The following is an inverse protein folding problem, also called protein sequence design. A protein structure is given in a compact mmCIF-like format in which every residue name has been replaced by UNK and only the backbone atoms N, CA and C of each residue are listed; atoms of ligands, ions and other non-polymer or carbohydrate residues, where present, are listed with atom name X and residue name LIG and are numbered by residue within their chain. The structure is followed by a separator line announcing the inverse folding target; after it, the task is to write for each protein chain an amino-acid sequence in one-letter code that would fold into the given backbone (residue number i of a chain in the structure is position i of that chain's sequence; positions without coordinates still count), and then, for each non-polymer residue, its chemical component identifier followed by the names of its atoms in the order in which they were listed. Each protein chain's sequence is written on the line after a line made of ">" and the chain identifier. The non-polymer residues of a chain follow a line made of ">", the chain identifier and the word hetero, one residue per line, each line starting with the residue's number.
data_IF_378975064917
#
_entry.id   IF_378975064917
#
_cell.length_a   1.000
_cell.length_b   1.000
_cell.length_c   1.000
_cell.angle_alpha   90.00
_cell.angle_beta   90.00
_cell.angle_gamma   90.00
#
_symmetry.space_group_name_H-M   'P 1'
#
loop_
_entity.id
_entity.type
_entity.pdbx_description
1 polymer ?
#
# COMPACT_ATOMS: atom_id res chain seq x y z
N UNK A 1 -5.52 13.61 21.74
CA UNK A 1 -4.32 14.02 22.49
C UNK A 1 -3.61 15.21 21.82
N UNK A 2 -3.32 15.74 20.84
CA UNK A 2 -2.69 16.65 20.10
C UNK A 2 -2.87 16.61 18.76
N UNK A 3 -2.42 17.35 17.65
CA UNK A 3 -2.71 17.75 16.23
C UNK A 3 -1.39 16.79 15.62
N UNK A 4 -0.77 16.93 14.39
CA UNK A 4 0.36 16.22 14.04
C UNK A 4 2.15 16.74 14.71
N UNK A 5 1.83 17.81 15.55
CA UNK A 5 3.04 18.16 16.30
C UNK A 5 2.49 18.30 17.89
N UNK A 6 3.50 18.17 18.45
CA UNK A 6 2.55 18.60 20.15
C UNK A 6 2.04 19.56 20.66
N UNK A 7 2.47 20.35 19.61
CA UNK A 7 2.25 22.40 20.32
C UNK A 7 0.89 22.65 19.78
N UNK A 8 0.19 21.41 19.10
CA UNK A 8 -0.74 21.89 18.02
C UNK A 8 -2.12 21.12 19.07
N UNK A 9 -3.35 21.89 18.84
CA UNK A 9 -4.27 21.40 19.62
C UNK A 9 -4.87 20.47 18.40
N UNK A 10 -5.69 19.60 18.38
CA UNK A 10 -6.73 19.06 17.73
C UNK A 10 -8.03 17.94 17.99
N UNK A 11 -8.78 17.93 17.19
CA UNK A 11 -10.21 17.31 17.42
C UNK A 11 -10.33 16.85 16.15
N UNK A 12 -11.38 15.84 16.38
CA UNK A 12 -11.79 14.88 15.30
C UNK A 12 -13.07 15.03 14.72
N UNK A 13 -13.28 15.49 13.43
CA UNK A 13 -14.60 16.30 13.29
C UNK A 13 -15.40 15.04 12.19
N UNK A 14 -16.92 14.81 11.90
CA UNK A 14 -17.44 13.66 10.82
C UNK A 14 -18.23 14.79 10.03
N UNK A 15 -18.26 14.48 8.70
CA UNK A 15 -19.16 15.48 7.92
C UNK A 15 -20.84 14.65 7.73
N UNK A 16 -20.69 13.36 7.77
CA UNK A 16 -21.77 12.84 7.65
C UNK A 16 -21.94 11.89 8.37
N UNK A 17 -23.21 11.70 8.77
CA UNK A 17 -23.91 10.38 9.96
C UNK A 17 -23.70 8.35 9.18
N UNK A 18 -23.87 8.98 8.08
CA UNK A 18 -24.18 7.53 7.05
C UNK A 18 -22.80 6.80 7.26
N UNK A 19 -22.26 7.45 6.81
CA UNK A 19 -20.56 6.37 6.39
C UNK A 19 -19.31 7.16 7.13
N UNK A 20 -19.69 6.41 8.52
CA UNK A 20 -18.75 6.95 9.77
C UNK A 20 -18.07 6.41 9.75
N UNK A 21 -16.59 6.10 9.23
CA UNK A 21 -15.48 5.00 9.30
C UNK A 21 -15.12 5.04 10.87
N UNK A 22 -14.92 6.00 11.58
CA UNK A 22 -14.54 5.69 13.12
C UNK A 22 -15.89 5.55 13.69
N UNK A 23 -17.23 5.53 13.92
CA UNK A 23 -18.11 5.25 14.43
C UNK A 23 -18.48 3.20 14.53
N UNK A 24 -17.34 3.13 13.52
CA UNK A 24 -16.99 1.25 12.80
C UNK A 24 -15.76 0.62 13.69
N UNK A 25 -14.80 1.80 13.89
CA UNK A 25 -14.15 1.07 14.88
C UNK A 25 -14.13 0.55 16.63
N UNK A 26 -13.92 0.01 16.87
CA UNK A 26 -13.70 -0.28 18.56
C UNK A 26 -11.71 -0.34 18.60
N UNK A 27 -11.53 0.41 19.65
CA UNK A 27 -10.48 0.41 20.35
C UNK A 27 -10.77 -0.87 21.36
N UNK A 28 -9.34 -1.88 21.62
CA UNK A 28 -9.85 -2.83 22.24
C UNK A 28 -9.13 -2.54 23.71
N UNK A 29 -8.01 -2.14 23.76
CA UNK A 29 -6.81 -1.42 24.43
C UNK A 29 -6.00 -0.11 23.77
N UNK A 30 -5.35 -0.02 24.88
CA UNK A 30 -3.70 1.10 24.30
C UNK A 30 -4.13 2.24 25.07
N UNK A 31 -3.11 3.28 24.65
CA UNK A 31 -3.51 4.90 25.09
C UNK A 31 -4.52 5.14 24.07
N UNK A 32 -4.63 6.34 23.79
CA UNK A 32 -5.57 6.96 23.45
C UNK A 32 -5.10 6.96 22.14
N UNK A 33 -5.87 7.38 20.28
CA UNK A 33 -5.42 7.39 19.47
C UNK A 33 -4.92 9.33 19.09
N UNK A 34 -3.48 9.29 18.82
CA UNK A 34 -3.07 10.78 18.29
C UNK A 34 -4.09 11.19 16.95
N UNK A 35 -3.38 12.53 16.80
CA UNK A 35 -3.68 12.11 15.24
C UNK A 35 -3.19 11.36 14.09
N UNK A 36 -1.92 11.44 14.63
CA UNK A 36 -1.43 10.72 13.17
C UNK A 36 -1.65 9.14 13.06
N UNK A 37 -2.14 8.99 14.49
CA UNK A 37 -2.64 7.38 14.28
C UNK A 37 -4.02 7.05 13.46
N UNK A 38 -4.68 8.15 13.59
CA UNK A 38 -6.45 7.94 12.90
C UNK A 38 -5.61 8.23 10.81
N UNK A 39 -4.53 9.57 10.77
CA UNK A 39 -4.46 9.55 9.23
C UNK A 39 -3.58 7.61 8.81
N UNK A 40 -2.85 7.03 9.55
CA UNK A 40 -1.97 6.16 9.56
C UNK A 40 -3.33 4.67 9.62
N UNK A 41 -4.06 4.54 10.69
CA UNK A 41 -5.07 3.44 10.28
C UNK A 41 -6.09 3.75 9.30
N UNK A 42 -6.79 4.97 8.96
CA UNK A 42 -7.70 5.01 7.72
C UNK A 42 -6.50 5.01 6.31
N UNK A 43 -5.17 5.15 5.93
CA UNK A 43 -4.59 4.27 5.19
C UNK A 43 -4.60 2.78 4.90
N UNK A 44 -3.88 2.47 5.98
CA UNK A 44 -3.63 0.86 6.43
C UNK A 44 -5.31 0.57 5.91
N UNK A 45 -6.05 0.72 6.37
CA UNK A 45 -7.45 -0.18 6.07
C UNK A 45 -8.17 0.03 4.85
N UNK A 46 -7.88 1.76 4.01
CA UNK A 46 -8.17 1.82 2.84
C UNK A 46 -7.70 0.79 1.87
N UNK A 47 -6.17 0.59 2.06
CA UNK A 47 -5.06 -0.50 1.23
C UNK A 47 -5.38 -1.68 1.73
N UNK A 48 -5.53 -2.28 2.78
CA UNK A 48 -6.51 -3.81 3.17
C UNK A 48 -7.40 -3.93 2.41
N UNK A 49 -8.44 -3.42 1.95
CA UNK A 49 -10.12 -2.99 1.36
C UNK A 49 -9.02 -2.76 -0.36
N UNK A 50 -8.79 -2.37 -0.41
CA UNK A 50 -8.29 -2.31 -2.11
C UNK A 50 -7.73 -3.82 -2.37
N UNK A 51 -6.64 -4.51 -1.66
CA UNK A 51 -6.02 -5.63 -1.40
C UNK A 51 -7.19 -6.78 -1.56
N UNK A 52 -8.62 -6.66 -1.02
CA UNK A 52 -9.44 -7.06 -1.41
C UNK A 52 -9.95 -8.57 0.15
N UNK A 53 -10.58 -9.40 -0.33
CA UNK A 53 -10.87 -10.46 0.75
C UNK A 53 -10.35 -11.80 0.09
N UNK A 54 -9.64 -12.31 -1.15
CA UNK A 54 -9.40 -13.05 -1.83
C UNK A 54 -7.81 -13.34 -0.89
N UNK A 55 -7.70 -14.03 -0.59
CA UNK A 55 -6.87 -14.22 0.73
C UNK A 55 -6.53 -13.36 1.53
N UNK A 56 -5.61 -13.84 2.23
CA UNK A 56 -5.11 -12.97 3.97
C UNK A 56 -4.40 -11.99 3.55
N UNK A 57 -5.06 -10.89 4.16
CA UNK A 57 -3.46 -9.77 3.64
C UNK A 57 -3.19 -9.12 4.40
N UNK A 58 -2.24 -8.37 4.75
CA UNK A 58 -1.04 -7.77 6.12
C UNK A 58 -1.23 -6.52 5.32
N UNK A 59 -1.00 -4.94 5.56
CA UNK A 59 -0.51 -3.81 5.29
C UNK A 59 0.35 -3.56 6.42
N UNK A 60 1.45 -2.79 6.28
CA UNK A 60 2.23 -2.15 7.05
C UNK A 60 2.14 -0.40 6.36
N UNK A 61 1.63 0.60 7.33
CA UNK A 61 1.90 2.21 6.98
C UNK A 61 2.77 2.40 8.21
N UNK A 62 3.33 3.38 7.36
CA UNK A 62 4.35 4.50 8.24
C UNK A 62 3.99 5.76 7.48
N UNK A 63 3.83 6.80 8.25
CA UNK A 63 3.33 8.49 8.07
C UNK A 63 2.73 8.37 6.34
N UNK A 64 1.22 7.53 6.52
CA UNK A 64 0.36 7.76 5.59
C UNK A 64 0.95 7.06 4.45
N UNK A 65 2.00 6.38 4.21
CA UNK A 65 2.65 5.44 3.29
C UNK A 65 2.52 4.05 3.55
N UNK A 66 2.27 3.23 2.82
CA UNK A 66 2.39 1.78 2.91
C UNK A 66 3.87 1.64 2.81
N UNK A 67 4.78 0.70 3.95
CA UNK A 67 6.04 0.19 4.00
C UNK A 67 5.82 -0.91 3.35
N UNK A 68 4.71 -1.96 3.80
CA UNK A 68 4.84 -3.27 3.71
C UNK A 68 3.35 -3.56 3.17
N UNK A 69 3.06 -4.52 1.46
CA UNK A 69 2.31 -5.07 1.71
C UNK A 69 2.16 -6.40 1.17
N UNK A 70 1.27 -7.40 1.73
CA UNK A 70 1.22 -8.70 1.42
C UNK A 70 0.12 -9.34 1.36
N UNK A 71 0.04 -10.45 0.45
CA UNK A 71 -1.54 -11.55 0.75
C UNK A 71 -0.68 -13.08 0.49
N UNK A 72 -1.09 -13.59 1.49
CA UNK A 72 -0.53 -14.70 1.31
C UNK A 72 -2.18 -15.67 1.90
N UNK A 73 -1.57 -17.51 1.88
CA UNK A 73 -2.81 -18.30 2.54
C UNK A 73 -2.57 -18.19 3.70
N UNK A 74 -2.39 -17.53 4.88
CA UNK A 74 -2.93 -17.20 6.14
C UNK A 74 -2.28 -15.70 6.88
N UNK A 75 -2.50 -15.36 7.28
CA UNK A 75 -1.83 -14.02 8.50
C UNK A 75 -0.89 -13.70 8.61
N UNK A 76 -0.66 -15.27 9.48
CA UNK A 76 1.30 -14.96 9.43
C UNK A 76 2.07 -14.63 8.40
N UNK A 77 1.82 -15.40 7.53
CA UNK A 77 2.70 -15.73 6.16
C UNK A 77 2.24 -14.56 5.48
N UNK A 78 1.37 -13.60 5.43
CA UNK A 78 1.08 -12.09 4.86
C UNK A 78 2.17 -11.22 6.06
N UNK A 79 1.94 -11.27 7.38
CA UNK A 79 2.66 -10.49 8.11
C UNK A 79 4.51 -10.69 8.05
N UNK A 80 4.79 -11.64 7.38
CA UNK A 80 6.44 -12.40 7.46
C UNK A 80 6.33 -11.53 6.15
N UNK A 81 5.66 -11.46 4.93
CA UNK A 81 6.18 -10.94 3.65
C UNK A 81 6.02 -9.50 3.93
N UNK A 82 4.96 -8.87 4.18
CA UNK A 82 4.68 -7.04 4.62
C UNK A 82 6.43 -6.74 5.25
N UNK A 83 5.79 -7.64 6.31
CA UNK A 83 7.28 -7.13 7.28
C UNK A 83 8.71 -7.18 6.44
N UNK A 84 8.80 -8.10 5.64
CA UNK A 84 10.24 -8.08 5.39
C UNK A 84 10.58 -7.18 4.10
N UNK A 85 9.28 -6.56 3.46
CA UNK A 85 9.02 -5.35 2.46
C UNK A 85 10.40 -4.48 3.06
N UNK A 86 10.16 -4.15 3.94
CA UNK A 86 10.90 -2.63 4.77
C UNK A 86 10.89 -3.03 6.11
N UNK A 87 11.56 -3.93 7.08
CA UNK A 87 11.68 -4.22 8.45
C UNK A 87 11.98 -2.87 9.24
N UNK A 88 12.74 -2.00 8.43
CA UNK A 88 13.60 -1.02 9.53
C UNK A 88 12.22 0.20 9.36
N UNK A 89 11.69 0.61 7.96
CA UNK A 89 10.32 1.23 8.42
C UNK A 89 9.09 0.96 8.90
N UNK A 90 8.89 -0.34 9.08
CA UNK A 90 7.79 -0.94 9.94
C UNK A 90 8.35 -0.58 11.48
N UNK A 91 9.02 -0.51 12.19
CA UNK A 91 9.13 -0.02 13.19
C UNK A 91 8.32 1.13 14.14
N UNK A 92 7.46 1.12 14.81
CA UNK A 92 6.86 1.63 15.27
C UNK A 92 5.79 2.57 14.16
N UNK A 93 5.27 1.43 13.39
CA UNK A 93 4.20 2.02 11.87
C UNK A 93 2.85 1.24 12.75
N UNK A 94 2.16 0.88 11.77
CA UNK A 94 0.39 0.62 11.70
C UNK A 94 0.71 -0.60 11.23
N UNK A 95 -0.37 -1.70 11.54
CA UNK A 95 -0.19 -2.81 11.02
C UNK A 95 -1.90 -3.31 10.65
N UNK A 96 -1.80 -3.60 9.54
CA UNK A 96 -3.52 -3.86 9.41
C UNK A 96 -3.83 -5.11 8.80
N UNK A 97 -4.55 -6.09 9.18
CA UNK A 97 -5.08 -7.20 8.86
C UNK A 97 -6.39 -7.86 8.13
N UNK A 98 -6.88 -8.03 7.35
CA UNK A 98 -8.11 -8.13 6.77
C UNK A 98 -9.09 -9.48 7.40
N UNK A 99 -8.43 -10.35 8.35
CA UNK A 99 -9.00 -11.16 9.01
C UNK A 99 -8.75 -11.58 10.71
N UNK A 100 -9.06 -11.95 11.29
CA UNK A 100 -8.56 -12.60 12.84
C UNK A 100 -7.06 -12.86 12.83
N UNK A 101 -6.66 -12.05 14.35
CA UNK A 101 -5.51 -12.66 14.49
C UNK A 101 -5.24 -13.34 15.62
N UNK A 102 -4.35 -14.32 15.53
CA UNK A 102 -4.63 -15.72 16.30
C UNK A 102 -3.43 -15.60 17.29
N UNK A 103 -3.30 -16.47 18.23
CA UNK A 103 -2.23 -16.51 19.27
C UNK A 103 -0.89 -16.75 18.72
N UNK A 104 -0.22 -17.35 17.23
CA UNK A 104 0.35 -17.15 16.54
C UNK A 104 1.12 -15.96 15.83
N UNK A 105 0.04 -15.20 15.39
CA UNK A 105 0.09 -13.86 14.37
C UNK A 105 0.49 -12.68 15.72
N UNK A 106 -0.01 -13.08 16.85
CA UNK A 106 0.22 -12.42 18.18
C UNK A 106 1.62 -12.39 18.33
N UNK A 107 1.82 -13.70 18.72
CA UNK A 107 3.64 -13.69 19.00
C UNK A 107 4.69 -13.46 18.21
N UNK A 108 4.42 -13.15 16.80
CA UNK A 108 5.42 -12.55 15.82
C UNK A 108 5.38 -11.40 15.87
N UNK A 109 4.08 -10.62 15.88
CA UNK A 109 3.88 -8.75 15.99
C UNK A 109 4.81 -8.15 16.65
N UNK A 110 4.62 -9.36 18.29
CA UNK A 110 5.06 -8.16 19.17
C UNK A 110 6.88 -8.69 19.11
N UNK A 111 7.20 -9.15 18.03
CA UNK A 111 8.29 -9.18 17.92
C UNK A 111 9.30 -7.97 17.53
N UNK A 112 7.95 -6.91 17.01
CA UNK A 112 8.17 -6.02 16.31
C UNK A 112 7.30 -4.82 17.25
N UNK A 113 8.07 -3.69 17.18
CA UNK A 113 7.09 -2.48 18.20
C UNK A 113 6.21 -1.79 17.01
N UNK A 114 4.72 -2.18 17.47
CA UNK A 114 3.99 -1.26 16.84
C UNK A 114 3.31 -0.13 17.55
N UNK A 115 2.56 1.07 16.43
CA UNK A 115 1.76 1.47 17.66
C UNK A 115 0.32 1.37 17.79
N UNK A 116 -0.23 0.81 16.55
CA UNK A 116 -1.51 0.22 16.23
C UNK A 116 -1.70 -1.04 15.58
N UNK A 117 -2.35 -1.67 15.88
CA UNK A 117 -2.35 -2.78 15.26
C UNK A 117 -3.99 -3.10 14.90
N UNK A 118 -4.71 -3.07 13.60
CA UNK A 118 -5.88 -3.29 13.29
C UNK A 118 -6.00 -4.89 12.64
N UNK A 119 -7.78 -5.60 12.94
CA UNK A 119 -7.70 -6.63 12.29
C UNK A 119 -9.25 -6.54 12.38
N UNK A 120 -10.08 -7.57 11.89
CA UNK A 120 -11.43 -7.66 12.04
C UNK A 120 -11.94 -8.18 13.41
N UNK A 121 -10.88 -9.18 13.97
CA UNK A 121 -11.18 -9.57 15.29
C UNK A 121 -9.63 -10.15 15.72
N UNK A 122 -9.82 -10.24 17.00
CA UNK A 122 -8.64 -10.79 17.79
C UNK A 122 -9.06 -11.73 19.11
N UNK A 123 -8.41 -12.64 18.33
CA UNK A 123 -8.96 -14.42 19.44
C UNK A 123 -8.88 -14.32 21.19
N UNK A 124 -9.15 -14.82 22.22
CA UNK A 124 -8.90 -14.51 23.09
C UNK A 124 -7.54 -14.77 23.52
N UNK A 125 -6.79 -15.77 23.12
CA UNK A 125 -5.25 -15.93 23.28
C UNK A 125 -4.56 -14.58 22.77
N UNK A 126 -4.78 -14.36 21.83
CA UNK A 126 -3.89 -13.29 21.04
C UNK A 126 -3.91 -12.07 21.97
N UNK A 127 -5.80 -11.60 22.25
CA UNK A 127 -5.60 -10.77 23.52
C UNK A 127 -4.63 -10.42 24.79
N UNK A 128 -4.42 -12.01 25.37
CA UNK A 128 -3.59 -12.09 26.77
C UNK A 128 -2.10 -11.70 26.07
N UNK A 129 -1.83 -12.00 25.16
CA UNK A 129 -0.33 -11.31 24.79
C UNK A 129 0.18 -10.22 24.35
N UNK A 130 -1.08 -9.72 23.84
CA UNK A 130 -1.32 -8.43 23.53
C UNK A 130 -1.22 -7.03 24.69
N UNK A 131 -2.31 -7.81 25.88
CA UNK A 131 -2.52 -7.27 27.17
C UNK A 131 -1.01 -7.08 27.81
N UNK A 132 -0.05 -7.54 27.80
CA UNK A 132 1.42 -7.17 28.45
C UNK A 132 1.98 -5.82 27.39
N UNK A 133 1.36 -5.39 26.31
CA UNK A 133 2.04 -4.41 25.77
C UNK A 133 0.83 -2.88 25.47
N UNK A 134 0.92 -2.59 27.58
CA UNK A 134 -0.46 -1.76 27.48
C UNK A 134 -0.21 -0.23 26.91
N UNK A 135 0.58 0.11 25.82
CA UNK A 135 0.42 1.52 25.01
C UNK A 135 0.00 0.99 23.73
N UNK A 136 -0.12 -0.12 23.06
CA UNK A 136 -0.48 -0.75 22.19
C UNK A 136 -1.86 -0.40 21.62
N UNK A 137 -2.63 0.31 20.85
CA UNK A 137 -3.51 0.30 20.41
C UNK A 137 -4.12 -1.08 19.38
N UNK A 138 -5.07 -1.91 20.10
CA UNK A 138 -5.65 -2.58 19.24
C UNK A 138 -7.31 -2.14 18.72
N UNK A 139 -7.03 -2.46 17.23
CA UNK A 139 -8.50 -1.62 16.60
C UNK A 139 -9.36 -2.79 16.07
N UNK A 140 -10.74 -3.17 16.25
CA UNK A 140 -11.68 -3.56 15.67
C UNK A 140 -11.77 -3.56 14.73
N UNK A 141 -12.03 -3.92 13.46
CA UNK A 141 -13.25 -3.45 12.07
C UNK A 141 -14.22 -4.42 12.46
N UNK A 142 -14.61 -4.65 13.18
CA UNK A 142 -15.19 -5.85 12.97
C UNK A 142 -17.05 -5.81 11.83
N UNK A 143 -17.01 -6.24 10.97
CA UNK A 143 -18.12 -6.03 10.34
C UNK A 143 -17.89 -4.57 9.08
N UNK A 144 -17.24 -4.08 9.29
CA UNK A 144 -16.25 -2.56 9.09
C UNK A 144 -16.67 -2.88 6.89
N UNK A 145 -17.72 -1.75 6.69
CA UNK A 145 -17.96 -2.07 5.12
C UNK A 145 -17.69 -0.29 4.98
N UNK A 146 -17.05 -0.30 4.10
CA UNK A 146 -16.54 1.44 3.93
C UNK A 146 -17.62 2.29 2.76
N UNK A 147 -18.11 2.83 3.04
CA UNK A 147 -18.89 3.36 2.12
C UNK A 147 -18.88 5.10 1.61
N UNK A 148 -17.70 5.23 1.57
CA UNK A 148 -16.94 6.98 1.82
C UNK A 148 -16.77 6.44 -0.22
N UNK A 149 -18.18 7.83 -0.61
CA UNK A 149 -18.53 8.23 -2.24
C UNK A 149 -17.23 9.57 -2.22
N UNK A 150 -16.97 9.93 -1.46
CA UNK A 150 -16.28 11.38 -1.68
C UNK A 150 -14.63 11.67 -0.55
N UNK A 151 -13.66 12.09 -1.60
CA UNK A 151 -12.56 12.59 -0.53
C UNK A 151 -12.71 14.11 -0.67
N UNK A 152 -12.02 14.34 0.63
CA UNK A 152 -12.08 15.74 0.81
C UNK A 152 -10.55 16.84 1.12
N UNK A 153 -10.33 17.68 0.58
CA UNK A 153 -8.99 18.09 0.88
C UNK A 153 -9.12 19.56 1.52
N UNK A 154 -8.96 20.34 2.48
CA UNK A 154 -9.10 20.88 3.27
C UNK A 154 -8.09 22.16 2.80
N UNK A 155 -8.36 23.32 2.57
CA UNK A 155 -7.88 24.37 1.90
C UNK A 155 -7.51 25.68 2.63
N UNK A 156 -6.92 25.98 4.03
CA UNK A 156 -7.38 26.67 5.48
C UNK A 156 -8.95 26.93 5.62
N UNK A 157 -10.10 27.83 5.55
CA UNK A 157 -11.35 27.54 5.94
C UNK A 157 -12.22 27.17 4.55
N UNK A 158 -11.57 26.62 3.28
CA UNK A 158 -12.08 26.03 2.24
C UNK A 158 -11.96 24.86 2.01
N UNK A 159 -12.53 23.64 1.06
CA UNK A 159 -12.43 22.42 1.03
C UNK A 159 -12.67 22.28 -0.57
N UNK A 160 -11.99 21.36 -0.85
CA UNK A 160 -12.03 20.54 -2.29
C UNK A 160 -12.74 19.19 -2.23
N UNK A 161 -13.90 19.00 -2.72
CA UNK A 161 -14.71 17.50 -2.78
C UNK A 161 -14.43 17.08 -4.45
N UNK A 162 -14.27 15.69 -4.06
CA UNK A 162 -14.18 14.93 -5.21
C UNK A 162 -14.71 13.64 -5.01
N UNK A 163 -15.16 12.71 -6.31
CA UNK A 163 -15.35 11.83 -6.02
C UNK A 163 -14.19 10.82 -5.60
N UNK A 164 -14.47 9.46 -4.36
CA UNK A 164 -13.47 8.63 -3.96
C UNK A 164 -12.94 7.69 -5.08
N UNK A 165 -11.59 7.65 -5.43
CA UNK A 165 -11.15 6.80 -6.56
C UNK A 165 -11.51 5.27 -5.53
N UNK A 166 -12.21 5.00 -7.06
CA UNK A 166 -12.89 3.08 -6.74
C UNK A 166 -12.52 2.53 -7.75
N UNK A 167 -11.98 3.00 -8.56
CA UNK A 167 -11.71 2.15 -9.94
C UNK A 167 -11.10 1.12 -9.71
N UNK A 168 -11.64 -0.44 -10.12
CA UNK A 168 -10.79 -1.22 -10.17
C UNK A 168 -10.44 -1.86 -11.35
N UNK A 169 -9.39 -2.51 -11.58
CA UNK A 169 -8.92 -2.49 -12.82
C UNK A 169 -9.33 -4.13 -13.56
N UNK A 170 -9.90 -4.06 -14.48
CA UNK A 170 -10.84 -4.97 -15.30
C UNK A 170 -9.45 -5.61 -15.95
N UNK A 171 -8.49 -7.00 -15.61
CA UNK A 171 -7.49 -7.92 -16.36
C UNK A 171 -7.82 -7.48 -17.81
N UNK A 172 -9.13 -7.74 -18.60
CA UNK A 172 -9.78 -7.93 -19.88
C UNK A 172 -9.23 -6.07 -21.03
N UNK A 173 -9.73 -5.67 -20.03
CA UNK A 173 -9.39 -3.60 -20.54
C UNK A 173 -7.84 -3.43 -20.71
N UNK A 174 -6.72 -3.74 -19.92
CA UNK A 174 -5.56 -3.66 -20.21
C UNK A 174 -4.92 -3.93 -21.53
N UNK A 175 -4.18 -2.92 -22.22
CA UNK A 175 -3.10 -2.89 -23.51
C UNK A 175 -2.16 -3.43 -23.66
N UNK A 176 -1.96 -4.56 -23.89
CA UNK A 176 -0.57 -5.29 -23.82
C UNK A 176 0.21 -4.35 -25.16
N UNK A 177 1.18 -3.43 -24.57
CA UNK A 177 1.80 -2.46 -25.74
C UNK A 177 3.09 -3.13 -26.08
N UNK A 178 3.88 -4.18 -25.54
CA UNK A 178 5.12 -4.92 -26.08
C UNK A 178 4.72 -6.33 -26.81
N UNK A 179 5.31 -6.91 -27.53
CA UNK A 179 5.71 -8.20 -27.74
C UNK A 179 5.49 -9.05 -26.78
N UNK A 180 6.26 -9.02 -25.88
CA UNK A 180 6.34 -9.79 -24.47
C UNK A 180 5.01 -9.98 -23.62
N UNK A 181 4.62 -10.67 -23.54
CA UNK A 181 3.19 -10.58 -22.65
C UNK A 181 3.81 -11.43 -21.13
N UNK A 182 2.71 -10.53 -20.28
CA UNK A 182 2.91 -11.27 -18.78
C UNK A 182 1.95 -12.50 -18.84
N UNK A 183 3.07 -13.51 -18.50
CA UNK A 183 1.88 -14.66 -18.13
C UNK A 183 0.70 -14.30 -17.15
N UNK A 184 0.27 -15.34 -16.91
CA UNK A 184 -1.62 -14.93 -15.85
C UNK A 184 -0.92 -14.83 -14.40
N UNK A 185 -0.11 -15.19 -13.74
CA UNK A 185 0.49 -14.74 -12.34
C UNK A 185 1.39 -13.83 -12.44
N UNK A 186 2.08 -13.28 -13.41
CA UNK A 186 2.97 -11.81 -13.75
C UNK A 186 1.50 -10.58 -13.87
N UNK A 187 1.09 -10.89 -13.85
CA UNK A 187 -0.45 -10.27 -14.35
C UNK A 187 -1.20 -10.13 -13.40
N UNK A 188 -1.17 -11.19 -12.83
CA UNK A 188 -1.77 -10.71 -10.98
C UNK A 188 -1.14 -9.48 -9.79
N UNK A 189 0.66 -10.11 -10.23
CA UNK A 189 1.53 -9.41 -9.47
C UNK A 189 1.77 -8.23 -10.01
N UNK A 190 1.21 -7.47 -11.03
CA UNK A 190 1.00 -6.17 -11.54
C UNK A 190 -0.27 -5.69 -11.07
N UNK A 191 -1.39 -6.23 -10.91
CA UNK A 191 -2.57 -5.52 -10.46
C UNK A 191 -2.81 -5.59 -8.99
N UNK A 192 -2.00 -6.36 -7.84
CA UNK A 192 -1.66 -6.02 -6.63
C UNK A 192 -0.76 -5.03 -6.70
N UNK A 193 0.36 -5.08 -7.60
CA UNK A 193 1.27 -3.65 -7.86
C UNK A 193 0.41 -2.31 -7.31
N UNK A 194 -0.49 -2.35 -8.81
CA UNK A 194 -0.62 -1.26 -9.10
C UNK A 194 -1.55 -0.75 -7.52
N UNK A 195 -2.77 -2.09 -7.29
CA UNK A 195 -3.48 -1.63 -6.38
C UNK A 195 -3.05 -1.18 -4.81
N UNK A 196 -1.71 -1.28 -4.95
CA UNK A 196 -0.86 -0.83 -3.28
C UNK A 196 -0.12 0.76 -4.49
N UNK A 197 0.06 1.08 -5.63
CA UNK A 197 0.34 2.03 -5.93
C UNK A 197 -0.25 3.43 -5.69
N UNK A 198 -1.73 2.93 -6.36
CA UNK A 198 -2.55 3.66 -5.93
C UNK A 198 -3.04 4.22 -4.31
N UNK A 199 -2.30 3.89 -3.32
CA UNK A 199 -2.53 4.63 -1.82
C UNK A 199 -1.19 5.12 -1.45
N UNK A 200 -0.20 5.03 -2.35
CA UNK A 200 1.61 5.37 -2.51
C UNK A 200 1.22 6.71 -2.95
N UNK A 201 1.67 8.04 -2.29
CA UNK A 201 1.72 9.48 -2.55
C UNK A 201 2.88 9.29 -3.59
N UNK A 202 2.20 10.43 -4.72
CA UNK A 202 2.60 10.38 -5.73
C UNK A 202 4.01 11.64 -6.26
N UNK A 203 4.96 11.09 -7.16
CA UNK A 203 5.03 10.27 -8.05
C UNK A 203 5.62 8.59 -7.49
N UNK A 204 4.72 7.62 -7.75
CA UNK A 204 4.76 6.23 -7.08
C UNK A 204 4.99 5.38 -7.85
N UNK A 205 6.33 4.60 -7.50
CA UNK A 205 6.77 3.67 -8.37
C UNK A 205 6.78 2.23 -6.87
N UNK A 206 5.98 1.31 -7.29
CA UNK A 206 6.00 -0.40 -6.78
C UNK A 206 6.37 -1.54 -7.26
N UNK A 207 7.44 -1.98 -6.73
CA UNK A 207 8.04 -3.45 -7.13
C UNK A 207 7.09 -4.36 -6.59
N UNK A 208 6.78 -5.67 -6.79
CA UNK A 208 6.16 -6.90 -6.34
C UNK A 208 6.64 -8.05 -7.09
N UNK A 209 6.40 -9.08 -6.08
CA UNK A 209 6.15 -10.66 -7.10
C UNK A 209 5.79 -11.50 -5.61
N UNK A 210 4.93 -12.35 -6.81
CA UNK A 210 4.12 -13.32 -5.38
C UNK A 210 3.28 -12.60 -4.60
N UNK A 211 2.50 -11.75 -4.81
CA UNK A 211 1.72 -10.90 -4.28
C UNK A 211 2.36 -10.11 -2.88
N UNK A 212 3.72 -9.80 -2.90
CA UNK A 212 4.36 -9.06 -2.26
C UNK A 212 5.12 -8.00 -2.40
N UNK A 213 5.12 -7.08 -2.21
CA UNK A 213 5.93 -5.54 -2.50
C UNK A 213 7.66 -5.87 -1.83
N UNK A 214 8.03 -5.60 -2.80
CA UNK A 214 9.11 -5.80 -2.59
C UNK A 214 10.55 -4.13 -2.39
N UNK A 215 9.51 -3.53 -3.38
CA UNK A 215 10.40 -2.06 -2.94
C UNK A 215 9.22 -0.61 -3.71
N UNK A 216 9.30 0.30 -2.78
CA UNK A 216 8.41 1.47 -2.75
C UNK A 216 8.85 2.75 -2.46
N UNK A 217 8.92 3.51 -3.99
CA UNK A 217 9.46 4.36 -3.79
C UNK A 217 8.24 5.70 -3.84
N UNK A 218 7.77 6.65 -2.72
CA UNK A 218 7.03 7.47 -2.66
C UNK A 218 7.74 8.92 -2.50
N UNK A 219 6.87 9.64 -3.20
CA UNK A 219 6.19 11.35 -2.77
C UNK A 219 7.53 12.24 -3.42
N UNK A 220 8.14 11.19 -4.52
CA UNK A 220 9.05 12.31 -5.16
C UNK A 220 8.20 13.20 -6.26
N UNK A 221 9.18 14.39 -6.62
CA UNK A 221 8.70 15.53 -7.49
C UNK A 221 9.36 14.62 -8.78
N UNK A 222 10.10 13.97 -8.95
CA UNK A 222 10.22 13.33 -10.33
C UNK A 222 10.01 11.88 -10.00
N UNK A 223 9.66 11.32 -11.24
CA UNK A 223 9.80 9.37 -11.52
C UNK A 223 10.43 8.93 -11.15
N UNK A 224 12.09 9.42 -11.57
CA UNK A 224 12.73 8.72 -11.96
C UNK A 224 13.59 8.67 -10.52
N UNK A 225 13.72 9.63 -9.39
CA UNK A 225 13.88 9.48 -8.02
C UNK A 225 12.85 8.00 -7.34
N UNK A 226 11.42 8.40 -7.43
CA UNK A 226 10.94 7.30 -7.10
C UNK A 226 11.76 5.86 -7.58
N UNK A 227 11.70 5.74 -8.98
CA UNK A 227 12.34 4.53 -9.36
C UNK A 227 13.81 3.73 -8.84
N UNK A 228 14.00 4.92 -8.30
CA UNK A 228 15.75 4.57 -8.07
C UNK A 228 15.72 4.35 -6.34
N UNK A 229 14.30 4.93 -5.83
CA UNK A 229 14.19 4.68 -4.32
C UNK A 229 13.53 3.12 -4.36
N UNK A 230 12.65 2.54 -4.62
CA UNK A 230 11.83 1.46 -5.06
C UNK A 230 12.89 0.51 -5.55
N UNK A 231 14.14 0.81 -6.19
CA UNK A 231 15.08 -0.28 -6.97
C UNK A 231 15.75 -0.61 -5.80
N UNK A 232 16.12 0.59 -4.73
CA UNK A 232 16.99 0.50 -3.77
C UNK A 232 16.79 -0.08 -2.64
N UNK A 233 15.44 -0.04 -2.46
CA UNK A 233 14.74 -1.14 -1.35
C UNK A 233 14.28 -1.99 -1.63
N UNK A 234 14.35 -2.50 -2.94
CA UNK A 234 14.30 -3.87 -3.47
C UNK A 234 15.10 -4.74 -3.39
N UNK A 235 16.29 -3.62 -3.27
CA UNK A 235 17.74 -4.65 -3.62
C UNK A 235 18.59 -4.82 -2.33
N UNK A 236 17.92 -3.91 -1.75
CA UNK A 236 18.32 -4.09 0.07
C UNK A 236 18.04 -5.13 0.77
N UNK A 237 16.63 -5.77 0.42
CA UNK A 237 16.01 -6.95 1.47
C UNK A 237 15.76 -8.20 0.55
N UNK A 238 15.80 -7.92 -0.59
CA UNK A 238 15.69 -8.86 -1.66
C UNK A 238 16.28 -9.05 -3.32
N UNK A 239 17.76 -8.79 -3.06
CA UNK A 239 18.65 -9.38 -4.05
C UNK A 239 18.52 -10.30 -4.83
N UNK A 240 18.44 -11.28 -4.42
CA UNK A 240 18.43 -12.01 -4.96
C UNK A 240 16.76 -12.95 -5.85
N UNK A 241 15.93 -11.97 -5.20
CA UNK A 241 14.32 -12.47 -5.59
C UNK A 241 13.84 -11.42 -6.23
N UNK A 242 14.63 -9.97 -6.62
CA UNK A 242 14.07 -9.28 -7.15
C UNK A 242 14.08 -9.12 -8.65
N UNK A 243 14.57 -10.09 -9.18
CA UNK A 243 14.95 -10.42 -10.57
C UNK A 243 13.60 -11.91 -11.15
N UNK A 244 13.19 -10.96 -12.17
CA UNK A 244 11.44 -11.57 -12.75
C UNK A 244 10.41 -10.92 -11.68
N UNK A 245 11.03 -9.88 -10.84
CA UNK A 245 9.47 -9.17 -10.48
C UNK A 245 8.42 -8.22 -11.23
N UNK A 246 7.91 -7.80 -10.98
CA UNK A 246 6.87 -6.70 -11.42
C UNK A 246 6.95 -5.36 -11.28
N UNK A 247 6.74 -4.49 -11.77
CA UNK A 247 6.48 -2.49 -11.02
C UNK A 247 5.10 -2.03 -11.46
N UNK A 248 5.14 -1.15 -10.78
CA UNK A 248 3.44 -0.59 -10.90
C UNK A 248 3.85 1.19 -10.85
N UNK A 249 3.20 1.99 -11.57
CA UNK A 249 3.58 3.47 -12.03
C UNK A 249 2.14 4.13 -11.78
N UNK A 250 2.07 4.99 -10.70
CA UNK A 250 0.64 5.64 -10.45
C UNK A 250 0.26 5.96 -11.79
N UNK A 251 1.60 7.13 -12.80
CA UNK A 251 1.26 7.83 -13.94
C UNK A 251 2.07 6.99 -14.66
N UNK A 252 2.19 7.93 -15.94
CA UNK A 252 3.07 7.83 -17.14
C UNK A 252 4.38 7.23 -16.96
N UNK A 253 5.02 6.90 -17.64
CA UNK A 253 6.83 7.59 -18.01
C UNK A 253 6.72 8.24 -18.86
N UNK A 254 7.21 9.61 -18.47
CA UNK A 254 7.61 10.81 -18.87
C UNK A 254 8.60 10.65 -19.99
N UNK A 255 9.57 9.83 -19.44
CA UNK A 255 11.16 9.41 -20.26
C UNK A 255 11.32 8.17 -19.82
N UNK A 256 12.05 7.26 -20.48
CA UNK A 256 12.54 5.83 -20.39
C UNK A 256 13.55 5.87 -19.41
N UNK A 257 13.87 6.86 -18.60
CA UNK A 257 14.85 6.81 -17.50
C UNK A 257 14.41 5.91 -16.06
N UNK A 258 13.52 6.68 -15.35
CA UNK A 258 12.79 5.64 -14.46
C UNK A 258 12.64 3.84 -14.73
N UNK A 259 11.74 3.97 -16.39
CA UNK A 259 11.66 2.30 -16.66
C UNK A 259 13.38 1.30 -16.84
N UNK A 260 14.17 2.10 -17.14
CA UNK A 260 15.97 1.72 -17.08
C UNK A 260 16.26 1.79 -15.51
N UNK A 261 15.87 2.07 -14.83
CA UNK A 261 15.94 1.69 -13.09
C UNK A 261 15.47 0.39 -12.81
N UNK A 262 14.84 0.28 -13.59
CA UNK A 262 13.64 -0.87 -13.16
C UNK A 262 13.93 -2.32 -14.13
N UNK A 263 14.45 -1.97 -15.30
CA UNK A 263 14.90 -2.91 -15.91
C UNK A 263 16.55 -3.21 -15.38
N UNK A 264 17.54 -2.47 -14.86
CA UNK A 264 18.34 -2.65 -14.25
C UNK A 264 18.44 -3.53 -13.45
N UNK A 265 17.61 -3.81 -12.48
CA UNK A 265 17.64 -4.75 -11.27
C UNK A 265 17.08 -5.94 -11.76
N UNK A 266 16.33 -6.15 -13.18
CA UNK A 266 15.90 -7.24 -13.76
C UNK A 266 14.25 -7.50 -13.41
N UNK A 267 13.31 -6.02 -12.88
CA UNK A 267 11.82 -6.47 -13.67
C UNK A 267 11.32 -6.70 -14.84
N UNK A 268 10.70 -7.68 -14.86
CA UNK A 268 9.96 -8.21 -16.41
C UNK A 268 9.03 -7.97 -16.91
N UNK A 269 7.69 -7.41 -15.97
CA UNK A 269 6.64 -6.76 -16.68
C UNK A 269 6.44 -5.29 -16.04
N UNK A 270 6.13 -4.97 -16.17
CA UNK A 270 5.72 -3.21 -15.70
C UNK A 270 3.94 -2.56 -16.59
N UNK A 271 3.41 -1.99 -15.40
CA UNK A 271 2.11 -1.34 -15.40
C UNK A 271 2.29 0.14 -15.52
N UNK A 272 1.30 0.65 -16.63
CA UNK A 272 1.22 1.87 -16.12
C UNK A 272 -0.17 2.67 -16.92
N UNK A 273 0.01 3.86 -16.72
CA UNK A 273 -1.57 4.01 -17.17
C UNK A 273 -1.18 4.16 -18.56
N UNK A 274 0.11 4.71 -19.53
CA UNK A 274 0.15 5.43 -20.75
C UNK A 274 -0.77 7.03 -20.88
N UNK A 275 -0.17 7.13 -22.21
CA UNK A 275 -0.52 8.51 -22.54
C UNK A 275 0.54 9.85 -22.73
N UNK A 276 1.72 9.12 -22.46
CA UNK A 276 2.64 10.44 -22.80
C UNK A 276 2.97 10.28 -24.37
N UNK A 277 3.17 11.54 -24.48
CA UNK A 277 3.54 12.14 -26.31
C UNK A 277 4.85 11.10 -26.42
N UNK A 278 5.73 10.73 -25.63
CA UNK A 278 7.06 10.24 -25.63
C UNK A 278 6.56 8.45 -24.98
N UNK A 279 5.12 7.76 -25.22
CA UNK A 279 5.20 6.85 -25.32
C UNK A 279 5.84 5.70 -25.62
N UNK A 280 5.82 5.68 -27.12
CA UNK A 280 6.68 5.29 -27.83
C UNK A 280 8.05 4.67 -27.60
N UNK A 281 8.80 6.25 -26.96
CA UNK A 281 9.89 6.03 -26.87
C UNK A 281 10.28 5.14 -25.15
N UNK A 282 9.13 5.04 -24.64
CA UNK A 282 9.43 4.37 -23.36
C UNK A 282 8.84 3.05 -23.86
N UNK A 283 8.45 2.72 -24.82
CA UNK A 283 7.84 1.09 -25.07
C UNK A 283 8.56 0.86 -26.04
N UNK A 284 10.09 1.92 -27.05
CA UNK A 284 10.92 1.10 -27.18
C UNK A 284 11.76 0.67 -26.43
N UNK A 285 12.49 0.95 -25.06
CA UNK A 285 13.00 1.21 -24.40
C UNK A 285 13.04 -0.67 -23.73
N UNK A 286 11.51 -0.99 -23.46
CA UNK A 286 10.80 -1.93 -22.69
C UNK A 286 11.11 -2.98 -24.19
N UNK A 287 10.57 -3.00 -25.06
CA UNK A 287 10.74 -4.03 -25.95
C UNK A 287 12.33 -4.18 -26.16
N UNK A 288 13.75 -3.41 -26.45
CA UNK A 288 14.90 -3.45 -26.33
C UNK A 288 15.23 -4.14 -25.37
N UNK A 289 14.74 -4.44 -23.74
CA UNK A 289 14.98 -5.00 -22.53
C UNK A 289 14.33 -6.50 -22.86
N UNK A 290 13.44 -6.75 -23.26
CA UNK A 290 12.94 -7.96 -23.90
C UNK A 290 11.45 -7.79 -22.53
N UNK A 291 11.38 -6.86 -21.80
CA UNK A 291 10.25 -6.80 -20.87
C UNK A 291 8.96 -6.92 -21.40
N UNK A 292 7.47 -7.43 -20.53
CA UNK A 292 6.11 -6.67 -21.04
C UNK A 292 5.96 -5.78 -20.44
N UNK A 293 5.29 -4.66 -21.13
CA UNK A 293 4.50 -3.27 -20.62
C UNK A 293 3.03 -3.50 -21.06
N UNK A 294 2.31 -2.92 -20.00
CA UNK A 294 0.84 -2.89 -19.95
C UNK A 294 0.35 -2.06 -19.99
N UNK A 295 -0.22 -1.19 -20.49
CA UNK A 295 -1.41 0.02 -20.36
C UNK A 295 -2.71 -0.22 -19.61
N UNK A 296 -2.91 0.80 -18.64
CA UNK A 296 -4.46 0.63 -17.92
C UNK A 296 -5.54 1.69 -18.52
N UNK A 297 -4.95 3.37 -19.22
CA UNK A 297 -5.69 4.09 -19.23
C UNK A 297 -5.94 4.92 -17.49
N UNK A 298 -5.45 4.61 -16.73
CA UNK A 298 -6.47 4.66 -15.25
C UNK A 298 -5.30 5.33 -14.77
N UNK A 299 -4.81 6.37 -14.50
CA UNK A 299 -4.37 7.20 -13.47
C UNK A 299 -4.41 7.55 -12.33
N UNK A 300 -3.66 6.89 -11.16
CA UNK A 300 -3.75 7.18 -9.54
C UNK A 300 -3.17 7.86 -8.99
N UNK A 301 -3.28 9.23 -9.31
CA UNK A 301 -2.38 10.10 -8.95
C UNK A 301 -3.04 10.64 -7.52
N UNK A 302 -1.61 10.87 -6.10
CA UNK A 302 -2.45 10.99 -4.89
C UNK A 302 -1.27 12.01 -4.38
N UNK A 303 -1.67 13.39 -3.66
CA UNK A 303 -0.74 14.31 -2.86
C UNK A 303 -0.76 13.75 -1.56
#
# INVERSE_FOLDING_TARGET
>A
RYGENPHQQASVYKINYKNDFLSKIKQIQGKELSYNNYLDMYSAVSISKELGEKGSSCVIVKHNNPCGCAIAENALKSYELALYSDPISAFGGIVSFNGEVDEKLAIEITKTFYEVIIARGFNKKSLEIFEKKKNLRLISLENFKEQDKFSYTFLGDNFLIQDKDQIEINKKELKLVTKNKPTDKELDDLIFAFKVCKFVKSNAIVIAKNNKTLGIGAGQTNRLASSKIACQNATEFFKDEVKGSVAASDAFFPFADGLNELIKIGVKCIIQPGGSIKDDEVIAAAEKAGIAMVFTGIRNFRH
#
